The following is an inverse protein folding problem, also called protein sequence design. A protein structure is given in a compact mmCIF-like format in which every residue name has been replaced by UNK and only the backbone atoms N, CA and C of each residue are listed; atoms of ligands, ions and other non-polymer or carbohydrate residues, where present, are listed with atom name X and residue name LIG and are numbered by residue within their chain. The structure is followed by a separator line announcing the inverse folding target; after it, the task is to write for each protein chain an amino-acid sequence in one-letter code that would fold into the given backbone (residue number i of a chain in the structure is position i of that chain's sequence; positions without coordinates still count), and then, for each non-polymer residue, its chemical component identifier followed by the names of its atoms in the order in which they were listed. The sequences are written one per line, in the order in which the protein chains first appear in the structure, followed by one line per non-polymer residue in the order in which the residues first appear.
data_IF_783945025104
#
_entry.id   IF_783945025104
#
_cell.length_a   1.000
_cell.length_b   1.000
_cell.length_c   1.000
_cell.angle_alpha   90.00
_cell.angle_beta   90.00
_cell.angle_gamma   90.00
#
_symmetry.space_group_name_H-M   'P 1'
#
loop_
_entity.id
_entity.type
_entity.pdbx_description
1 polymer ?
#
# COMPACT_ATOMS: atom_id res chain seq x y z
N UNK A 1 41.41 35.62 -18.58
CA UNK A 1 40.09 35.22 -17.50
C UNK A 1 39.04 33.75 -17.94
N UNK A 2 38.76 33.29 -16.84
CA UNK A 2 38.95 32.10 -17.32
C UNK A 2 37.85 31.40 -16.31
N UNK A 3 36.81 32.57 -15.83
CA UNK A 3 35.96 32.35 -14.93
C UNK A 3 34.20 32.80 -15.35
N UNK A 4 34.00 33.01 -15.86
CA UNK A 4 32.43 32.69 -16.21
C UNK A 4 32.01 31.11 -16.86
N UNK A 5 32.52 30.51 -16.97
CA UNK A 5 31.66 29.09 -17.14
C UNK A 5 31.43 28.11 -15.81
N UNK A 6 32.07 28.38 -14.97
CA UNK A 6 31.55 27.41 -13.74
C UNK A 6 30.03 28.29 -13.24
N UNK A 7 29.85 28.47 -13.42
CA UNK A 7 28.25 29.45 -13.04
C UNK A 7 26.92 29.08 -12.72
N UNK A 8 26.69 28.61 -14.63
CA UNK A 8 25.87 27.97 -15.02
C UNK A 8 26.14 26.77 -15.05
N UNK A 9 27.45 25.70 -14.93
CA UNK A 9 27.20 24.28 -14.95
C UNK A 9 27.17 24.35 -13.54
N UNK A 10 27.11 25.27 -12.71
CA UNK A 10 26.82 24.60 -10.91
C UNK A 10 25.64 24.40 -10.76
N UNK A 11 24.62 25.16 -11.58
CA UNK A 11 22.93 25.00 -11.31
C UNK A 11 22.56 23.94 -12.37
N UNK A 12 22.92 23.36 -12.99
CA UNK A 12 22.58 22.04 -13.54
C UNK A 12 23.01 21.30 -13.13
N UNK A 13 23.75 20.86 -12.03
CA UNK A 13 24.54 19.89 -11.25
C UNK A 13 23.63 19.80 -9.83
N UNK A 14 22.90 21.11 -9.39
CA UNK A 14 21.76 21.19 -8.21
C UNK A 14 20.67 20.94 -8.34
N UNK A 15 20.14 21.48 -9.80
CA UNK A 15 19.38 20.97 -10.53
C UNK A 15 18.56 19.24 -10.47
N UNK A 16 19.91 18.56 -10.94
CA UNK A 16 19.74 17.32 -11.22
C UNK A 16 19.76 16.11 -9.50
N UNK A 17 20.71 17.12 -8.50
CA UNK A 17 20.40 16.21 -7.35
C UNK A 17 19.31 16.64 -6.32
N UNK A 18 18.28 17.17 -6.86
CA UNK A 18 17.05 17.35 -6.26
C UNK A 18 16.44 16.36 -6.02
N UNK A 19 15.73 15.92 -7.84
CA UNK A 19 15.38 15.18 -8.08
C UNK A 19 15.36 13.56 -7.69
N UNK A 20 16.50 13.29 -7.42
CA UNK A 20 16.94 11.37 -6.87
C UNK A 20 16.63 11.31 -5.89
N UNK A 21 16.18 12.22 -4.71
CA UNK A 21 15.77 11.90 -3.39
C UNK A 21 14.03 11.58 -2.94
N UNK A 22 13.61 12.01 -4.21
CA UNK A 22 11.88 11.99 -4.27
C UNK A 22 11.30 10.82 -4.75
N UNK A 23 12.66 9.51 -5.13
CA UNK A 23 11.70 8.24 -5.54
C UNK A 23 11.74 6.96 -4.96
N UNK A 24 11.83 7.11 -3.28
CA UNK A 24 11.97 6.02 -2.52
C UNK A 24 10.71 5.62 -1.54
N UNK A 25 9.95 6.34 -1.42
CA UNK A 25 9.20 6.32 -0.45
C UNK A 25 7.66 6.13 -1.31
N UNK A 26 7.18 5.32 -1.81
CA UNK A 26 5.76 5.19 -2.24
C UNK A 26 5.64 3.80 -1.89
N UNK A 27 5.14 3.71 -0.85
CA UNK A 27 4.65 2.10 -0.19
C UNK A 27 3.37 2.06 -1.58
N UNK A 28 3.67 1.05 -2.42
CA UNK A 28 3.11 0.33 -3.19
C UNK A 28 3.19 0.49 -4.73
N UNK A 29 4.21 0.60 -5.06
CA UNK A 29 4.80 0.35 -6.33
C UNK A 29 4.96 -0.56 -6.60
N UNK A 30 5.11 -1.84 -6.48
CA UNK A 30 5.45 -3.20 -6.04
C UNK A 30 4.12 -3.75 -6.74
N UNK A 31 3.00 -3.02 -6.73
CA UNK A 31 1.33 -4.22 -7.43
C UNK A 31 1.31 -3.81 -8.41
N UNK A 32 2.37 -3.22 -9.62
CA UNK A 32 2.26 -3.29 -10.66
C UNK A 32 2.65 -4.55 -11.75
N UNK A 33 2.86 -6.37 -10.87
CA UNK A 33 3.76 -7.08 -11.91
C UNK A 33 2.59 -8.22 -11.44
N UNK A 34 1.40 -7.68 -10.43
CA UNK A 34 0.38 -9.04 -10.06
C UNK A 34 -0.22 -8.76 -9.41
N UNK A 35 -1.29 -8.73 -10.24
CA UNK A 35 -3.03 -7.88 -9.89
C UNK A 35 -3.26 -8.95 -8.41
N UNK A 36 -3.15 -7.83 -7.22
CA UNK A 36 -4.21 -8.20 -6.26
C UNK A 36 -5.22 -7.38 -6.21
N UNK A 37 -6.36 -8.23 -5.27
CA UNK A 37 -7.38 -7.29 -4.58
C UNK A 37 -8.15 -6.56 -3.89
N UNK A 38 -8.07 -5.73 -3.46
CA UNK A 38 -8.56 -4.69 -1.86
C UNK A 38 -9.60 -5.07 -1.73
N UNK A 39 -9.81 -5.01 -0.64
CA UNK A 39 -11.43 -5.48 0.16
C UNK A 39 -11.22 -4.82 1.08
N UNK A 40 -12.23 -4.05 1.35
CA UNK A 40 -12.57 -2.66 2.56
C UNK A 40 -13.83 -3.45 2.94
N UNK A 41 -13.55 -3.95 4.84
CA UNK A 41 -14.61 -4.45 5.42
C UNK A 41 -15.05 -3.80 6.46
N UNK A 42 -16.10 -3.38 6.70
CA UNK A 42 -17.15 -2.77 8.20
C UNK A 42 -17.42 -3.97 9.16
N UNK A 43 -16.46 -3.64 10.24
CA UNK A 43 -16.75 -4.14 11.51
C UNK A 43 -17.35 -3.68 12.90
N UNK A 44 -18.24 -4.07 13.33
CA UNK A 44 -18.66 -3.20 14.76
C UNK A 44 -17.60 -4.02 15.85
N UNK A 45 -16.73 -5.04 15.62
CA UNK A 45 -15.83 -5.27 16.69
C UNK A 45 -14.82 -6.18 16.04
N UNK A 46 -13.66 -5.64 16.01
CA UNK A 46 -12.40 -7.01 15.78
C UNK A 46 -11.50 -7.52 16.67
N UNK A 47 -11.91 -8.10 17.72
CA UNK A 47 -11.25 -8.85 18.49
C UNK A 47 -10.33 -9.68 18.30
N UNK A 48 -9.21 -9.65 18.38
CA UNK A 48 -7.89 -10.47 17.78
C UNK A 48 -7.41 -10.65 16.64
N UNK A 49 -8.05 -9.55 15.59
CA UNK A 49 -7.40 -9.23 14.17
C UNK A 49 -6.22 -7.78 14.67
N UNK A 50 -5.54 -7.88 13.80
CA UNK A 50 -4.31 -6.98 13.77
C UNK A 50 -4.08 -6.93 12.76
N UNK A 51 -3.04 -5.89 11.97
CA UNK A 51 -2.29 -5.39 10.65
C UNK A 51 -1.43 -6.78 10.60
N UNK A 52 -1.41 -7.37 9.73
CA UNK A 52 -0.65 -8.34 9.02
C UNK A 52 -0.80 -10.06 9.62
N UNK A 53 -1.84 -9.85 9.87
CA UNK A 53 -2.66 -11.10 10.16
C UNK A 53 -3.24 -12.18 9.00
N UNK A 54 -3.30 -13.18 8.69
CA UNK A 54 -3.56 -14.00 7.61
C UNK A 54 -5.35 -13.26 6.77
N UNK A 55 -6.05 -12.86 5.94
CA UNK A 55 -7.11 -12.81 5.36
C UNK A 55 -7.17 -15.13 5.29
N UNK A 56 -8.02 -15.18 5.86
CA UNK A 56 -8.45 -16.86 5.30
C UNK A 56 -10.10 -17.07 4.57
N UNK A 57 -9.90 -17.82 3.15
CA UNK A 57 -11.39 -18.40 2.47
C UNK A 57 -11.28 -19.97 3.19
N UNK A 58 -12.07 -20.41 3.82
CA UNK A 58 -12.29 -22.02 4.40
C UNK A 58 -10.93 -22.34 5.34
N UNK A 59 -10.71 -21.62 5.82
CA UNK A 59 -9.26 -22.20 7.00
C UNK A 59 -8.26 -22.10 5.97
N UNK A 60 -8.13 -20.83 4.26
CA UNK A 60 -6.93 -21.27 3.74
C UNK A 60 -6.46 -20.12 3.59
N UNK A 61 -5.08 -19.44 3.46
CA UNK A 61 -4.60 -17.86 3.91
C UNK A 61 -4.80 -17.87 2.31
N UNK A 62 -5.21 -16.32 2.07
CA UNK A 62 -5.30 -16.16 0.65
C UNK A 62 -4.84 -14.30 0.25
N UNK A 63 -4.42 -14.02 1.77
CA UNK A 63 -4.07 -12.62 2.03
C UNK A 63 -3.89 -12.10 3.30
N UNK A 64 -4.09 -10.70 3.44
CA UNK A 64 -3.42 -10.05 4.63
C UNK A 64 -4.15 -9.03 4.70
N UNK A 65 -4.65 -8.30 6.22
CA UNK A 65 -4.85 -7.06 6.77
C UNK A 65 -4.10 -6.09 6.75
N UNK A 66 -3.94 -5.30 6.21
CA UNK A 66 -3.07 -4.17 5.65
C UNK A 66 -3.31 -2.86 7.06
N UNK A 67 -4.51 -2.56 7.18
CA UNK A 67 -4.90 -1.79 7.73
C UNK A 67 -5.96 -1.50 9.02
N UNK A 68 -5.93 -1.35 9.72
CA UNK A 68 -7.22 -1.17 10.67
C UNK A 68 -7.82 0.33 10.90
N UNK A 69 -9.00 0.92 10.88
CA UNK A 69 -9.06 1.96 11.11
C UNK A 69 -10.21 2.10 11.51
N UNK A 70 -10.01 2.86 13.17
CA UNK A 70 -11.36 2.97 13.94
C UNK A 70 -12.22 4.24 13.33
N UNK A 71 -13.73 4.02 13.04
CA UNK A 71 -14.53 5.05 12.90
C UNK A 71 -15.47 5.49 13.62
N UNK A 72 -14.91 5.44 14.86
CA UNK A 72 -16.14 5.24 15.84
C UNK A 72 -17.09 4.82 16.32
N UNK A 73 -18.42 4.42 15.76
CA UNK A 73 -19.43 3.37 15.24
C UNK A 73 -19.04 1.98 14.80
N UNK A 74 -17.82 1.73 13.81
CA UNK A 74 -17.19 0.69 13.25
C UNK A 74 -15.92 0.91 13.02
N UNK A 75 -15.01 -0.34 12.90
CA UNK A 75 -13.80 -0.39 12.39
C UNK A 75 -13.63 -0.84 10.78
N UNK A 76 -13.04 -0.04 10.01
CA UNK A 76 -12.90 -0.04 8.26
C UNK A 76 -11.30 -1.04 8.89
N UNK A 77 -11.58 -2.11 8.13
CA UNK A 77 -10.68 -3.19 8.14
C UNK A 77 -10.34 -3.09 6.40
N UNK A 78 -8.78 -2.88 5.75
CA UNK A 78 -7.94 -2.80 4.77
C UNK A 78 -7.69 -4.35 4.35
N UNK A 79 -7.44 -4.91 3.39
CA UNK A 79 -7.04 -6.73 3.15
C UNK A 79 -6.88 -6.60 1.85
N UNK A 80 -5.54 -7.09 1.78
CA UNK A 80 -5.19 -7.15 0.06
C UNK A 80 -5.50 -9.10 -0.15
N UNK A 81 -6.62 -9.38 -1.11
CA UNK A 81 -6.11 -10.37 -1.59
C UNK A 81 -5.25 -11.09 -2.64
N UNK A 82 -4.61 -12.12 -2.51
CA UNK A 82 -4.15 -12.90 -3.62
C UNK A 82 -4.60 -12.79 -5.01
N UNK A 83 -3.53 -12.38 -5.99
CA UNK A 83 -3.97 -12.99 -7.72
C UNK A 83 -5.40 -14.33 -7.69
N UNK A 84 -6.12 -14.42 -8.35
CA UNK A 84 -6.84 -15.61 -8.94
C UNK A 84 -7.25 -16.04 -7.93
N UNK A 85 -7.77 -15.56 -6.53
CA UNK A 85 -8.85 -16.11 -5.62
C UNK A 85 -10.12 -15.27 -5.84
N UNK A 86 -10.90 -16.24 -6.21
CA UNK A 86 -12.22 -15.58 -6.61
C UNK A 86 -13.31 -15.28 -5.27
N UNK A 87 -13.72 -13.77 -4.74
CA UNK A 87 -14.20 -13.80 -4.06
C UNK A 87 -15.97 -13.52 -4.43
N UNK A 88 -17.07 -14.45 -4.00
CA UNK A 88 -18.56 -14.29 -3.99
C UNK A 88 -18.90 -12.93 -4.03
N UNK A 89 -19.74 -12.31 -4.36
CA UNK A 89 -20.26 -10.99 -4.28
C UNK A 89 -21.05 -11.03 -2.66
N UNK A 90 -21.74 -12.11 -2.44
CA UNK A 90 -22.45 -12.84 -1.22
C UNK A 90 -21.45 -12.71 0.25
N UNK A 91 -20.60 -12.59 -0.08
CA UNK A 91 -19.62 -13.20 0.95
C UNK A 91 -19.34 -12.84 1.56
N UNK A 92 -19.36 -13.03 3.26
CA UNK A 92 -19.32 -12.23 4.49
C UNK A 92 -17.92 -12.47 5.63
N UNK A 93 -17.57 -11.67 6.03
CA UNK A 93 -16.46 -11.82 6.88
C UNK A 93 -17.10 -11.86 8.42
N UNK A 94 -16.24 -13.04 9.09
CA UNK A 94 -16.71 -13.14 10.24
C UNK A 94 -15.26 -13.29 11.04
#
# INVERSE_FOLDING_TARGET
MKLLRNRWFRFLVTAAAVTTIASCSLPGAEQALGGSTEITADFENIAGIFEGNDVMVLGIAVGKVDKIVPKGTFVEVHMTIESGVKIPKEAIAA
#
